data_IF_165432080506
#
_entry.id   IF_165432080506
#
_cell.length_a   1.000
_cell.length_b   1.000
_cell.length_c   1.000
_cell.angle_alpha   90.00
_cell.angle_beta   90.00
_cell.angle_gamma   90.00
#
_symmetry.space_group_name_H-M   'P 1'
#
loop_
_entity.id
_entity.type
_entity.pdbx_description
1 polymer ?
#
# COMPACT_ATOMS: atom_id res chain seq x y z
N UNK A 1 -26.12 9.51 -31.11
CA UNK A 1 -24.23 9.40 -31.63
C UNK A 1 -23.52 8.98 -30.71
N UNK A 2 -22.96 7.64 -31.62
CA UNK A 2 -22.46 6.44 -31.07
C UNK A 2 -20.87 6.85 -29.84
N UNK A 3 -21.04 6.54 -28.50
CA UNK A 3 -19.80 7.16 -27.96
C UNK A 3 -18.97 5.80 -28.32
N UNK A 4 -17.69 6.21 -28.76
CA UNK A 4 -16.77 5.48 -29.20
C UNK A 4 -15.44 4.87 -28.26
N UNK A 5 -15.39 3.59 -27.84
CA UNK A 5 -14.43 2.80 -27.25
C UNK A 5 -14.18 3.18 -26.29
N UNK A 6 -14.12 2.61 -25.22
CA UNK A 6 -12.99 2.44 -24.22
C UNK A 6 -11.29 2.34 -24.39
N UNK A 7 -10.77 3.43 -23.81
CA UNK A 7 -9.49 3.07 -24.86
C UNK A 7 -8.68 1.77 -24.05
N UNK A 8 -7.88 1.34 -24.58
CA UNK A 8 -7.07 -0.10 -24.99
C UNK A 8 -6.31 -0.11 -23.43
N UNK A 9 -5.87 -0.75 -22.88
CA UNK A 9 -4.84 -0.91 -21.50
C UNK A 9 -3.68 -0.38 -21.93
N UNK A 10 -2.81 -0.49 -23.39
CA UNK A 10 -1.45 0.45 -23.94
C UNK A 10 -1.95 1.88 -23.79
N UNK A 11 -3.09 2.47 -24.67
CA UNK A 11 -3.65 3.73 -24.54
C UNK A 11 -2.95 4.14 -23.18
N UNK A 12 -4.14 3.67 -22.13
CA UNK A 12 -4.25 4.03 -20.77
C UNK A 12 -2.55 4.14 -20.20
N UNK A 13 -2.01 3.41 -20.51
CA UNK A 13 -0.14 2.76 -20.19
C UNK A 13 0.54 4.27 -21.08
N UNK A 14 -0.27 4.42 -21.63
CA UNK A 14 0.68 5.81 -22.19
C UNK A 14 0.28 7.11 -21.64
N UNK A 15 -1.34 6.94 -21.58
CA UNK A 15 -1.81 8.75 -20.88
C UNK A 15 -0.83 8.34 -19.87
N UNK A 16 -0.79 7.31 -18.42
CA UNK A 16 -0.14 7.31 -17.56
C UNK A 16 1.57 7.81 -17.59
N UNK A 17 1.64 7.29 -18.52
CA UNK A 17 3.33 7.63 -18.76
C UNK A 17 3.57 8.81 -18.84
N UNK A 18 2.65 9.69 -19.75
CA UNK A 18 2.85 11.07 -20.11
C UNK A 18 2.26 12.23 -18.80
N UNK A 19 1.42 11.62 -18.55
CA UNK A 19 0.72 12.11 -17.03
C UNK A 19 1.84 12.00 -15.67
N UNK A 20 2.88 10.98 -15.75
CA UNK A 20 3.73 11.26 -14.71
C UNK A 20 5.24 11.85 -15.30
N UNK A 21 5.17 12.32 -16.59
CA UNK A 21 5.97 12.95 -17.44
C UNK A 21 5.44 14.27 -17.04
N UNK A 22 4.52 14.48 -16.50
CA UNK A 22 3.90 16.15 -15.90
C UNK A 22 2.78 17.24 -17.21
N UNK A 23 2.50 15.98 -18.13
CA UNK A 23 1.43 16.86 -19.19
C UNK A 23 0.40 16.88 -17.77
N UNK A 24 -0.56 18.06 -18.55
CA UNK A 24 -1.44 18.51 -18.33
C UNK A 24 -2.73 17.36 -18.43
N UNK A 25 -3.42 16.98 -17.82
CA UNK A 25 -4.64 16.08 -17.72
C UNK A 25 -5.38 16.39 -19.12
N UNK A 26 -6.16 17.46 -19.08
CA UNK A 26 -6.85 18.55 -19.99
C UNK A 26 -6.14 18.19 -21.33
N UNK A 27 -5.23 18.14 -21.39
CA UNK A 27 -4.31 18.21 -23.16
C UNK A 27 -4.00 16.68 -23.42
N UNK A 28 -3.83 15.58 -22.53
CA UNK A 28 -4.30 14.05 -22.58
C UNK A 28 -5.65 13.86 -22.58
N UNK A 29 -6.67 14.43 -22.52
CA UNK A 29 -8.01 13.79 -21.99
C UNK A 29 -9.00 14.65 -23.92
N UNK A 30 -8.14 16.14 -23.77
CA UNK A 30 -8.09 15.83 -25.44
C UNK A 30 -7.74 14.98 -26.66
N UNK A 31 -6.63 14.77 -26.46
CA UNK A 31 -5.98 14.09 -27.40
C UNK A 31 -6.66 12.68 -27.42
N UNK A 32 -6.88 11.85 -26.24
CA UNK A 32 -7.19 10.56 -26.32
C UNK A 32 -8.97 10.42 -26.42
N UNK A 33 -9.58 11.26 -26.16
CA UNK A 33 -11.01 11.56 -26.67
C UNK A 33 -11.56 11.27 -25.56
N UNK A 34 -10.87 11.09 -24.03
CA UNK A 34 -11.91 10.86 -22.91
C UNK A 34 -12.22 12.21 -21.98
N UNK A 35 -12.65 12.18 -21.01
CA UNK A 35 -13.25 13.03 -20.37
C UNK A 35 -11.70 13.34 -18.93
N UNK A 36 -11.90 14.26 -18.27
CA UNK A 36 -10.78 14.26 -17.43
C UNK A 36 -10.86 14.01 -16.14
N UNK A 37 -12.47 13.62 -16.49
CA UNK A 37 -12.83 12.75 -14.80
C UNK A 37 -12.57 11.09 -14.76
N UNK A 38 -12.39 11.01 -16.13
CA UNK A 38 -11.78 9.44 -16.92
C UNK A 38 -10.71 9.29 -16.32
N UNK A 39 -10.06 10.12 -16.43
CA UNK A 39 -8.37 10.05 -16.12
C UNK A 39 -8.44 10.18 -14.62
N UNK A 40 -8.95 10.95 -13.91
CA UNK A 40 -9.03 11.06 -12.29
C UNK A 40 -9.27 9.76 -11.45
N UNK A 41 -10.37 9.46 -12.24
CA UNK A 41 -10.66 8.19 -11.16
C UNK A 41 -9.86 6.66 -11.83
N UNK A 42 -9.06 7.05 -12.81
CA UNK A 42 -8.58 5.69 -12.97
C UNK A 42 -7.22 5.24 -12.71
N UNK A 43 -6.23 6.76 -12.63
CA UNK A 43 -5.11 7.24 -12.54
C UNK A 43 -4.23 8.04 -11.35
N UNK A 44 -5.91 8.46 -11.34
CA UNK A 44 -4.84 9.74 -9.63
C UNK A 44 -4.18 8.90 -8.78
N UNK A 45 -4.48 7.76 -8.13
CA UNK A 45 -4.17 7.51 -6.48
C UNK A 45 -2.98 6.64 -7.19
N UNK A 46 -2.97 5.92 -8.58
CA UNK A 46 -1.46 5.78 -8.79
C UNK A 46 -0.33 6.28 -9.19
N UNK A 47 -0.83 7.57 -9.79
CA UNK A 47 0.21 8.16 -10.17
C UNK A 47 0.49 8.95 -9.07
N UNK A 48 -0.09 9.21 -8.10
CA UNK A 48 0.09 9.93 -6.86
C UNK A 48 0.84 9.10 -6.15
N UNK A 49 0.74 8.00 -5.71
CA UNK A 49 1.71 6.62 -5.23
C UNK A 49 3.34 6.77 -6.25
N UNK A 50 3.37 6.30 -7.31
CA UNK A 50 4.57 6.38 -8.39
C UNK A 50 5.37 7.78 -7.93
N UNK A 51 4.52 9.33 -8.19
CA UNK A 51 5.28 10.52 -7.88
C UNK A 51 5.67 10.31 -6.27
N UNK A 52 4.71 9.39 -5.38
CA UNK A 52 5.69 9.77 -3.96
C UNK A 52 6.84 8.90 -4.17
N UNK A 53 6.96 7.52 -4.06
CA UNK A 53 7.77 7.00 -4.34
C UNK A 53 9.41 7.69 -5.41
N UNK A 54 8.87 8.37 -6.66
CA UNK A 54 9.77 8.38 -7.35
C UNK A 54 10.80 10.19 -6.32
N UNK A 55 9.70 10.75 -5.46
CA UNK A 55 10.14 12.13 -4.68
C UNK A 55 11.25 11.28 -3.71
N UNK A 56 10.97 10.16 -3.51
CA UNK A 56 11.62 9.57 -2.15
C UNK A 56 12.64 8.61 -2.79
N UNK A 57 12.63 8.28 -3.90
CA UNK A 57 13.98 7.98 -4.14
C UNK A 57 15.31 9.38 -4.72
N UNK A 58 14.55 10.10 -5.18
CA UNK A 58 15.57 11.19 -5.61
C UNK A 58 15.89 11.93 -4.27
N UNK A 59 15.02 11.97 -3.25
CA UNK A 59 15.80 12.31 -1.75
C UNK A 59 16.35 11.60 -1.17
N UNK A 60 16.89 9.85 -1.35
CA UNK A 60 17.52 9.32 -0.89
C UNK A 60 18.86 9.34 -1.53
N UNK A 61 18.82 9.56 -3.06
CA UNK A 61 19.79 9.14 -3.88
C UNK A 61 20.73 10.83 -4.08
N UNK A 62 20.41 11.86 -3.06
CA UNK A 62 20.46 13.30 -3.44
C UNK A 62 21.38 13.34 -1.81
N UNK A 63 20.71 12.25 -0.84
CA UNK A 63 21.31 12.44 1.04
C UNK A 63 22.31 10.99 0.62
N UNK A 64 22.61 10.37 -0.31
CA UNK A 64 23.39 9.11 -0.26
C UNK A 64 24.22 9.95 -1.12
N UNK A 65 24.46 10.82 -1.85
CA UNK A 65 25.26 11.44 -2.34
C UNK A 65 26.21 12.30 -2.02
N UNK A 66 25.40 13.11 -0.31
CA UNK A 66 26.40 13.99 0.12
C UNK A 66 26.83 12.99 1.03
N UNK A 67 27.21 11.88 1.16
CA UNK A 67 27.96 10.70 1.96
C UNK A 67 29.25 10.96 2.02
N UNK A 68 30.33 10.44 1.97
CA UNK A 68 31.67 10.52 1.93
C UNK A 68 31.53 9.25 0.96
N UNK A 69 32.43 8.56 -0.21
CA UNK A 69 31.86 7.34 -0.83
C UNK A 69 32.03 6.19 0.32
N UNK A 70 33.06 5.65 1.20
CA UNK A 70 32.77 4.77 2.14
C UNK A 70 31.80 4.61 2.57
N UNK A 71 31.16 5.76 3.11
CA UNK A 71 29.68 6.11 3.89
C UNK A 71 28.48 5.02 2.63
N UNK A 72 28.92 5.64 1.93
CA UNK A 72 27.61 5.19 0.45
C UNK A 72 27.61 4.00 0.57
N UNK A 73 28.85 3.38 0.35
CA UNK A 73 28.59 1.92 0.02
C UNK A 73 28.11 0.67 1.30
N UNK A 74 28.28 1.66 2.67
CA UNK A 74 28.05 0.66 4.04
C UNK A 74 26.34 0.88 3.45
N UNK A 75 25.55 2.85 3.47
CA UNK A 75 24.05 2.71 3.45
C UNK A 75 23.85 1.78 2.67
N UNK A 76 24.35 1.46 1.39
CA UNK A 76 23.53 0.50 -0.09
C UNK A 76 23.76 -0.73 1.03
N UNK A 77 24.76 -1.20 0.95
CA UNK A 77 25.01 -2.72 1.54
C UNK A 77 24.04 -2.87 3.21
N UNK A 78 24.06 -1.69 3.62
CA UNK A 78 22.69 -1.50 5.12
C UNK A 78 21.60 -2.11 4.45
N UNK A 79 21.24 -0.86 3.64
CA UNK A 79 19.66 -1.09 2.67
C UNK A 79 19.38 -2.51 2.23
N UNK A 80 20.33 -3.41 1.41
CA UNK A 80 20.40 -4.38 0.62
C UNK A 80 20.18 -5.58 2.14
N UNK A 81 20.62 -5.52 3.03
CA UNK A 81 20.60 -6.28 4.62
C UNK A 81 19.30 -6.16 4.99
N UNK A 82 18.79 -5.05 4.84
CA UNK A 82 17.26 -4.99 5.52
C UNK A 82 15.68 -5.65 4.70
N UNK A 83 16.50 -5.42 3.20
CA UNK A 83 15.31 -6.07 2.01
C UNK A 83 15.40 -7.59 2.54
N UNK A 84 16.81 -7.81 2.15
CA UNK A 84 17.10 -9.28 2.77
C UNK A 84 16.31 -10.35 4.06
N UNK A 85 16.59 -9.10 5.29
CA UNK A 85 16.20 -9.85 6.45
C UNK A 85 14.45 -9.60 6.37
N UNK A 86 13.74 -8.47 5.56
CA UNK A 86 12.51 -9.17 4.99
C UNK A 86 11.86 -10.06 4.55
N UNK A 87 13.00 -10.68 3.20
CA UNK A 87 12.30 -11.56 2.68
C UNK A 87 13.07 -13.08 3.36
N UNK A 88 13.86 -13.06 4.69
CA UNK A 88 13.68 -13.77 4.95
C UNK A 88 12.69 -14.09 6.50
N UNK A 89 12.54 -13.18 6.93
CA UNK A 89 11.06 -13.37 7.87
C UNK A 89 9.93 -13.57 6.76
N UNK A 90 9.90 -13.15 5.76
CA UNK A 90 8.43 -13.66 4.87
C UNK A 90 8.59 -15.21 4.44
N UNK A 91 9.88 -15.25 4.17
CA UNK A 91 10.09 -17.02 3.64
C UNK A 91 9.94 -18.02 5.20
N UNK A 92 10.31 -17.23 6.61
CA UNK A 92 10.03 -18.05 7.54
C UNK A 92 8.30 -17.88 8.10
N UNK A 93 7.95 -16.80 7.86
CA UNK A 93 6.32 -16.87 8.28
C UNK A 93 5.71 -17.84 7.06
N UNK A 94 6.01 -18.07 6.18
CA UNK A 94 5.31 -18.94 5.29
C UNK A 94 5.57 -20.30 5.92
N UNK A 95 6.80 -20.71 6.09
CA UNK A 95 7.15 -21.98 6.75
C UNK A 95 6.45 -22.15 8.18
N UNK A 96 5.64 -20.88 8.86
CA UNK A 96 5.31 -21.12 10.23
C UNK A 96 4.26 -21.08 9.87
N UNK A 97 3.39 -21.06 9.19
CA UNK A 97 2.24 -21.08 8.32
C UNK A 97 1.76 -22.54 8.31
N UNK A 98 2.64 -22.78 7.50
CA UNK A 98 2.88 -24.27 6.80
C UNK A 98 2.85 -25.23 8.02
N UNK A 99 3.94 -24.92 9.35
CA UNK A 99 3.74 -25.17 10.08
C UNK A 99 2.50 -25.54 11.15
N UNK A 100 2.12 -24.33 11.15
CA UNK A 100 1.14 -24.32 12.19
C UNK A 100 -0.49 -24.91 11.25
N UNK A 101 -0.60 -25.22 9.93
CA UNK A 101 -1.76 -25.51 9.44
C UNK A 101 -1.55 -27.04 9.50
N UNK A 102 -0.39 -27.21 9.49
CA UNK A 102 0.02 -28.96 9.76
C UNK A 102 -0.54 -29.50 11.57
N UNK A 103 0.20 -29.01 12.21
CA UNK A 103 -0.25 -28.68 13.47
C UNK A 103 -1.78 -28.79 13.93
N UNK A 104 -2.16 -28.39 13.60
CA UNK A 104 -3.58 -27.69 13.85
C UNK A 104 -4.56 -29.24 13.05
N UNK A 105 -4.22 -29.21 11.73
CA UNK A 105 -4.76 -30.38 11.08
C UNK A 105 -4.69 -31.53 11.88
N UNK A 106 -3.40 -31.93 12.68
CA UNK A 106 -3.17 -33.45 13.34
C UNK A 106 -4.06 -32.78 15.03
N UNK A 107 -3.70 -31.84 15.47
CA UNK A 107 -4.93 -31.90 16.95
C UNK A 107 -6.09 -32.27 16.35
N UNK A 108 -6.75 -31.49 15.30
CA UNK A 108 -8.44 -31.61 14.83
C UNK A 108 -8.54 -33.17 14.37
N UNK A 109 -7.53 -34.25 13.56
CA UNK A 109 -7.69 -35.48 13.59
C UNK A 109 -7.67 -36.07 15.59
N UNK A 110 -6.90 -35.78 16.28
CA UNK A 110 -6.52 -36.29 17.35
C UNK A 110 -7.88 -35.83 18.45
N UNK A 111 -8.32 -35.01 17.91
CA UNK A 111 -10.32 -34.42 18.61
C UNK A 111 -11.29 -35.72 18.17
N UNK A 112 -10.97 -36.13 17.05
CA UNK A 112 -11.62 -37.28 17.06
C UNK A 112 -11.70 -39.22 17.83
N UNK A 113 -10.43 -38.47 18.44
CA UNK A 113 -10.35 -40.11 19.55
C UNK A 113 -10.85 -39.71 21.13
N UNK A 114 -11.45 -38.17 20.94
CA UNK A 114 -12.44 -38.07 22.31
C UNK A 114 -13.44 -38.69 22.75
N UNK A 115 -14.24 -39.49 23.41
CA UNK A 115 -15.71 -39.55 23.86
C UNK A 115 -16.04 -38.43 24.13
N UNK A 116 -17.30 -37.50 23.20
CA UNK A 116 -17.88 -36.44 23.63
C UNK A 116 -18.68 -36.58 24.91
N UNK A 117 -19.57 -38.03 25.29
CA UNK A 117 -20.18 -38.54 25.96
C UNK A 117 -19.37 -38.58 27.64
N UNK A 118 -18.44 -38.99 27.08
CA UNK A 118 -17.34 -39.01 28.70
C UNK A 118 -15.91 -38.60 28.68
N UNK A 119 -15.85 -37.30 28.25
CA UNK A 119 -14.09 -37.29 27.75
C UNK A 119 -13.12 -37.25 28.68
N UNK A 120 -13.58 -37.15 29.91
CA UNK A 120 -12.73 -37.00 30.89
C UNK A 120 -12.39 -38.45 31.64
N UNK A 121 -12.34 -39.75 30.88
CA UNK A 121 -11.55 -41.03 30.35
C UNK A 121 -9.98 -40.43 30.69
N UNK A 122 -9.09 -41.51 31.48
CA UNK A 122 -7.65 -41.67 31.51
C UNK A 122 -7.49 -41.16 30.06
N UNK A 123 -7.95 -41.73 28.84
CA UNK A 123 -7.07 -41.88 27.38
C UNK A 123 -7.80 -40.28 27.09
N UNK A 124 -8.68 -39.60 27.30
CA UNK A 124 -9.60 -38.61 26.81
C UNK A 124 -8.83 -37.88 27.00
N UNK A 125 -8.07 -37.46 28.61
CA UNK A 125 -7.52 -36.15 29.08
C UNK A 125 -5.96 -36.76 28.68
N UNK A 126 -5.51 -37.73 28.05
CA UNK A 126 -4.14 -37.57 27.60
C UNK A 126 -4.43 -37.23 25.67
N UNK A 127 -5.40 -37.67 25.27
CA UNK A 127 -5.91 -36.83 23.83
C UNK A 127 -5.68 -35.23 24.40
N UNK A 128 -6.69 -34.98 25.26
CA UNK A 128 -6.79 -33.55 25.35
C UNK A 128 -5.40 -32.64 25.52
N UNK A 129 -4.54 -33.26 26.18
CA UNK A 129 -3.05 -32.95 26.38
C UNK A 129 -2.51 -32.44 25.58
N UNK A 130 -2.31 -33.65 24.49
CA UNK A 130 -1.92 -33.73 23.05
C UNK A 130 -2.16 -32.72 22.32
N UNK A 131 -3.73 -32.35 22.06
CA UNK A 131 -4.35 -31.33 21.15
C UNK A 131 -4.08 -30.42 22.10
N UNK A 132 -3.64 -30.08 23.16
CA UNK A 132 -3.28 -28.45 23.63
C UNK A 132 -2.10 -28.12 23.59
N UNK A 133 -0.86 -29.00 23.70
CA UNK A 133 0.25 -28.86 23.22
C UNK A 133 0.71 -28.66 21.84
N UNK A 134 -0.03 -29.62 20.71
CA UNK A 134 -0.02 -29.32 19.40
C UNK A 134 -0.58 -27.66 19.10
N UNK A 135 -1.81 -27.35 19.56
CA UNK A 135 -2.23 -25.63 19.40
C UNK A 135 -1.59 -24.91 19.55
N UNK A 136 -1.02 -25.20 20.62
CA UNK A 136 0.07 -23.99 21.51
C UNK A 136 1.50 -23.95 20.59
N UNK A 137 1.91 -25.18 19.91
CA UNK A 137 3.01 -25.08 18.97
C UNK A 137 2.62 -24.87 17.66
N UNK A 138 1.71 -25.18 16.90
CA UNK A 138 0.59 -24.36 16.08
C UNK A 138 0.81 -22.76 15.83
N UNK A 139 0.35 -22.01 17.44
CA UNK A 139 0.22 -20.77 17.57
C UNK A 139 1.61 -20.08 17.85
N UNK A 140 2.88 -21.03 18.11
CA UNK A 140 4.05 -20.26 18.21
C UNK A 140 4.60 -20.51 16.75
N UNK A 141 4.48 -21.46 16.19
CA UNK A 141 4.98 -21.51 14.40
C UNK A 141 4.00 -20.29 13.92
N UNK A 142 2.96 -19.65 14.28
CA UNK A 142 2.30 -18.52 13.33
C UNK A 142 2.77 -17.27 14.09
N UNK A 143 4.00 -17.20 15.20
CA UNK A 143 4.14 -15.69 15.35
C UNK A 143 4.45 -15.02 14.58
N UNK A 144 5.36 -15.44 13.87
CA UNK A 144 6.17 -14.37 13.14
C UNK A 144 5.14 -14.18 11.61
N UNK A 145 4.52 -14.85 11.23
CA UNK A 145 3.38 -14.69 10.02
C UNK A 145 2.42 -13.37 10.74
N UNK A 146 1.83 -14.05 12.12
CA UNK A 146 0.98 -13.14 13.02
C UNK A 146 1.38 -11.66 12.83
N UNK A 147 2.31 -11.66 12.87
CA UNK A 147 3.09 -9.92 13.78
C UNK A 147 3.75 -9.24 12.25
N UNK A 148 3.61 -9.85 11.28
CA UNK A 148 3.96 -9.06 10.08
C UNK A 148 2.77 -9.01 9.37
N UNK A 149 1.87 -9.47 9.77
CA UNK A 149 0.32 -9.16 9.20
C UNK A 149 -0.04 -7.85 10.13
N UNK A 150 -0.11 -8.27 11.41
CA UNK A 150 -0.51 -7.03 12.63
C UNK A 150 0.43 -5.96 11.42
N UNK A 151 2.16 -5.68 11.41
CA UNK A 151 3.13 -4.58 10.81
C UNK A 151 2.55 -4.17 9.85
N UNK A 152 1.53 -4.98 8.92
CA UNK A 152 1.28 -4.28 7.69
C UNK A 152 0.07 -4.06 7.95
N UNK A 153 -0.61 -4.12 8.80
CA UNK A 153 -2.31 -3.42 9.23
C UNK A 153 -2.32 -2.09 9.45
N UNK A 154 -1.42 -1.66 10.62
CA UNK A 154 -1.29 -0.36 10.96
C UNK A 154 -0.72 -0.22 9.54
N UNK A 155 0.30 0.20 9.04
CA UNK A 155 0.54 0.73 7.50
C UNK A 155 -0.87 0.76 6.58
N UNK A 156 -1.29 0.06 6.37
CA UNK A 156 -2.27 -0.19 5.88
C UNK A 156 -3.60 0.72 6.37
N UNK A 157 -4.09 1.25 7.52
CA UNK A 157 -5.01 2.16 8.31
C UNK A 157 -4.63 3.21 8.57
N UNK A 158 -3.41 3.75 8.28
CA UNK A 158 -2.55 4.97 8.47
C UNK A 158 -2.94 5.49 6.35
N UNK A 159 -2.36 4.45 5.77
CA UNK A 159 -3.25 4.87 4.12
C UNK A 159 -4.35 5.17 3.97
N UNK A 160 -5.31 4.73 4.98
CA UNK A 160 -6.66 4.49 4.57
C UNK A 160 -7.12 6.02 4.97
N UNK A 161 -6.53 6.35 6.76
CA UNK A 161 -6.91 7.52 7.10
C UNK A 161 -6.42 8.82 6.26
N UNK A 162 -5.44 8.33 5.26
CA UNK A 162 -4.62 9.60 4.90
C UNK A 162 -5.72 10.03 3.47
N UNK A 163 -5.88 8.82 2.75
CA UNK A 163 -6.93 8.70 1.69
C UNK A 163 -8.44 9.16 2.08
N UNK A 164 -8.87 9.16 3.37
CA UNK A 164 -10.39 9.73 3.84
C UNK A 164 -10.31 11.11 4.12
N UNK A 165 -8.77 11.45 4.79
CA UNK A 165 -8.93 12.78 4.57
C UNK A 165 -8.09 13.56 3.25
N UNK A 166 -8.00 12.95 2.89
CA UNK A 166 -7.69 13.75 1.19
C UNK A 166 -8.70 13.49 0.57
N UNK A 167 -9.93 13.18 0.88
CA UNK A 167 -11.23 13.27 0.20
C UNK A 167 -11.66 14.69 0.92
N UNK A 168 -11.41 15.27 2.01
CA UNK A 168 -11.68 16.39 2.49
C UNK A 168 -10.93 17.08 1.35
N UNK A 169 -10.93 17.73 0.03
CA UNK A 169 -10.40 18.75 -0.58
C UNK A 169 -12.06 19.32 -0.01
N UNK A 170 -11.19 20.46 1.02
CA UNK A 170 -12.19 22.16 1.26
C UNK A 170 -13.05 22.59 -0.09
N UNK A 171 -14.21 22.44 -0.43
CA UNK A 171 -14.37 22.83 -1.71
C UNK A 171 -14.57 24.49 -1.35
N UNK A 172 -13.46 25.14 -1.73
CA UNK A 172 -13.28 26.48 -1.83
C UNK A 172 -15.02 26.82 -2.56
N UNK A 173 -15.74 27.38 -1.92
CA UNK A 173 -16.73 28.24 -2.84
C UNK A 173 -15.99 28.99 -3.79
N UNK A 174 -17.16 28.50 -4.93
CA UNK A 174 -16.36 30.25 -5.98
C UNK A 174 -15.86 31.80 -5.61
N UNK A 175 -16.67 31.81 -4.06
CA UNK A 175 -16.49 33.00 -3.69
C UNK A 175 -14.42 32.87 -2.78
N UNK A 176 -14.63 32.26 -2.27
CA UNK A 176 -12.78 31.33 -2.13
C UNK A 176 -11.84 31.09 -2.97
N UNK A 177 -12.47 30.59 -4.12
CA UNK A 177 -11.39 30.57 -5.43
C UNK A 177 -11.32 31.68 -5.62
N UNK A 178 -12.28 32.81 -6.04
CA UNK A 178 -12.28 33.86 -6.46
C UNK A 178 -11.11 34.87 -5.81
N UNK A 179 -11.43 35.19 -4.44
CA UNK A 179 -10.34 35.59 -3.80
C UNK A 179 -8.80 34.90 -3.20
N UNK A 180 -9.05 33.75 -3.85
CA UNK A 180 -7.66 33.49 -3.74
C UNK A 180 -6.84 33.95 -5.05
N UNK A 181 -7.57 33.48 -6.37
CA UNK A 181 -7.02 34.22 -7.23
C UNK A 181 -6.80 35.52 -7.30
N UNK A 182 -7.41 36.59 -6.88
CA UNK A 182 -7.20 37.77 -6.80
C UNK A 182 -5.99 38.28 -5.86
N UNK A 183 -5.75 37.41 -4.49
CA UNK A 183 -4.41 37.20 -3.83
C UNK A 183 -3.32 37.32 -4.89
N UNK A 184 -3.38 36.10 -5.31
CA UNK A 184 -2.32 35.12 -6.15
C UNK A 184 -1.94 36.71 -7.21
N UNK A 185 -3.08 36.83 -8.24
CA UNK A 185 -2.77 38.14 -9.27
C UNK A 185 -2.54 39.41 -8.99
N UNK A 186 -2.65 39.66 -7.76
CA UNK A 186 -2.27 40.80 -6.76
C UNK A 186 -0.40 40.49 -6.57
N UNK A 187 0.03 39.88 -5.81
CA UNK A 187 1.00 39.19 -5.59
C UNK A 187 1.86 39.29 -6.85
N UNK A 188 1.55 38.62 -8.11
CA UNK A 188 1.93 38.95 -9.27
C UNK A 188 1.84 40.42 -10.15
N UNK A 189 1.09 41.32 -9.52
CA UNK A 189 1.04 42.30 -10.11
C UNK A 189 0.41 42.45 -11.53
N UNK A 190 -0.32 41.24 -11.56
CA UNK A 190 -1.29 41.58 -13.03
C UNK A 190 -2.92 42.13 -12.44
N UNK A 191 -3.38 43.41 -13.24
CA UNK A 191 -4.31 43.70 -12.86
C UNK A 191 -5.57 42.97 -13.69
N UNK A 192 -6.77 43.09 -12.93
CA UNK A 192 -7.58 41.79 -13.88
C UNK A 192 -8.03 42.54 -14.52
N UNK A 193 -8.27 44.36 -14.36
CA UNK A 193 -9.46 44.59 -15.14
C UNK A 193 -9.31 45.44 -16.60
N UNK A 194 -7.91 44.80 -17.16
CA UNK A 194 -7.53 44.60 -18.45
C UNK A 194 -7.66 43.87 -19.54
N UNK A 195 -8.52 42.81 -19.28
CA UNK A 195 -9.12 41.91 -20.39
C UNK A 195 -10.57 41.72 -20.04
N UNK A 196 -11.43 43.50 -20.94
CA UNK A 196 -12.18 43.42 -21.61
C UNK A 196 -12.42 43.21 -22.79
#
# INVERSE_FOLDING_TARGET
MGRKSALTPEQWAEVERRLIAGEARRALAREFGISEAAIRQKLSSRVDSIKTVANQLATANTALQRLPIASQITAQNLAARLMSVSEHLLAAADYGAATARRLAGIAHTKSAEIDDANPLTPEGVEALKGISALTRMANDASEIGVNLLRANKEAVEDINKRNAEGSRVENYTDEQLDQLIAQHSAALGIDPARQG
#
